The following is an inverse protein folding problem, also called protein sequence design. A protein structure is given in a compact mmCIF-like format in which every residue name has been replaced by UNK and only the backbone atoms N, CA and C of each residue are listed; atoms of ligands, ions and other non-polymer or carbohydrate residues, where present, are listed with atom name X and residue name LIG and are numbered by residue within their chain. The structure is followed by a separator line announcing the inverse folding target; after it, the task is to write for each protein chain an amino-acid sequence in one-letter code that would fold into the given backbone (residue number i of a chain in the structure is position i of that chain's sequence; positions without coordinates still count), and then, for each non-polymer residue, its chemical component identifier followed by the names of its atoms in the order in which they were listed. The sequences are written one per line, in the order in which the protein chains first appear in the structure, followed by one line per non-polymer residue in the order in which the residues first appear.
data_IF_421576280178
#
_entry.id   IF_421576280178
#
_cell.length_a   1.000
_cell.length_b   1.000
_cell.length_c   1.000
_cell.angle_alpha   90.00
_cell.angle_beta   90.00
_cell.angle_gamma   90.00
#
_symmetry.space_group_name_H-M   'P 1'
#
loop_
_entity.id
_entity.type
_entity.pdbx_description
1 polymer ?
#
# COMPACT_ATOMS: atom_id res chain seq x y z
N UNK A 1 19.87 4.80 -29.46
CA UNK A 1 19.81 6.66 -29.70
C UNK A 1 20.56 6.64 -28.35
N UNK A 2 21.63 7.80 -28.43
CA UNK A 2 22.02 8.23 -27.43
C UNK A 2 20.73 9.03 -26.49
N UNK A 3 20.58 9.33 -25.15
CA UNK A 3 20.26 10.21 -24.92
C UNK A 3 20.20 11.78 -25.37
N UNK A 4 21.39 11.81 -25.98
CA UNK A 4 21.62 13.21 -26.72
C UNK A 4 20.69 13.32 -27.94
N UNK A 5 20.97 12.17 -28.53
CA UNK A 5 20.48 12.01 -30.27
C UNK A 5 18.89 12.06 -29.55
N UNK A 6 17.91 11.85 -28.85
CA UNK A 6 17.12 12.11 -28.26
C UNK A 6 16.25 13.39 -28.43
N UNK A 7 17.05 13.71 -27.64
CA UNK A 7 17.17 15.84 -26.86
C UNK A 7 17.27 16.40 -28.22
N UNK A 8 18.64 16.20 -29.32
CA UNK A 8 18.47 16.75 -30.67
C UNK A 8 17.30 16.68 -31.29
N UNK A 9 16.69 15.76 -31.46
CA UNK A 9 15.13 14.96 -32.26
C UNK A 9 13.91 15.51 -31.71
N UNK A 10 13.85 15.43 -30.28
CA UNK A 10 12.89 15.69 -29.53
C UNK A 10 12.65 17.67 -29.76
N UNK A 11 14.26 18.24 -29.82
CA UNK A 11 13.83 19.50 -30.13
C UNK A 11 13.93 20.21 -31.53
N UNK A 12 14.36 19.45 -32.42
CA UNK A 12 13.92 19.59 -34.01
C UNK A 12 12.27 19.65 -33.79
N UNK A 13 11.96 19.03 -33.81
CA UNK A 13 10.54 18.09 -33.74
C UNK A 13 9.63 19.41 -33.30
N UNK A 14 9.84 19.66 -32.21
CA UNK A 14 9.64 21.38 -31.59
C UNK A 14 9.58 22.29 -32.57
N UNK A 15 10.82 22.76 -33.04
CA UNK A 15 11.14 23.79 -33.33
C UNK A 15 9.97 23.84 -34.97
N UNK A 16 9.70 22.68 -35.38
CA UNK A 16 8.71 22.34 -36.36
C UNK A 16 7.64 21.94 -36.00
N UNK A 17 7.17 21.92 -35.30
CA UNK A 17 5.97 22.29 -34.84
C UNK A 17 5.58 23.50 -34.21
N UNK A 18 6.46 24.65 -33.63
CA UNK A 18 6.53 26.05 -33.45
C UNK A 18 6.61 26.40 -35.07
N UNK A 19 7.19 25.76 -35.90
CA UNK A 19 7.33 26.73 -36.79
C UNK A 19 6.13 26.77 -38.08
N UNK A 20 5.21 28.04 -38.56
CA UNK A 20 4.01 27.79 -39.08
C UNK A 20 3.90 27.13 -40.59
N UNK A 21 5.40 27.23 -40.98
CA UNK A 21 5.30 26.13 -41.85
C UNK A 21 5.19 24.83 -42.80
N UNK A 22 4.55 24.37 -42.00
CA UNK A 22 4.28 22.86 -41.77
C UNK A 22 2.83 22.55 -41.63
N UNK A 23 2.20 23.65 -42.06
CA UNK A 23 0.36 22.98 -42.09
C UNK A 23 -0.07 22.17 -42.61
N UNK A 24 0.45 21.01 -43.00
CA UNK A 24 -0.68 19.64 -43.17
C UNK A 24 -0.75 19.24 -42.15
N UNK A 25 -2.33 18.86 -41.44
CA UNK A 25 -2.67 18.11 -40.93
C UNK A 25 -1.89 17.30 -39.98
N UNK A 26 -1.82 16.05 -41.65
CA UNK A 26 -1.46 14.48 -41.40
C UNK A 26 0.61 15.30 -40.82
N UNK A 27 0.70 16.01 -41.10
CA UNK A 27 2.36 16.40 -40.79
C UNK A 27 2.51 16.73 -39.25
N UNK A 28 1.85 17.32 -39.25
CA UNK A 28 1.93 17.40 -37.81
C UNK A 28 1.39 16.35 -36.57
N UNK A 29 0.33 15.48 -36.95
CA UNK A 29 0.22 14.50 -36.33
C UNK A 29 1.15 13.40 -36.69
N UNK A 30 1.89 13.37 -37.62
CA UNK A 30 3.04 12.33 -37.93
C UNK A 30 4.50 12.82 -36.56
N UNK A 31 4.54 14.17 -36.91
CA UNK A 31 5.26 14.86 -35.31
C UNK A 31 4.94 14.96 -34.66
N UNK A 32 3.79 14.87 -33.94
CA UNK A 32 3.39 14.61 -32.32
C UNK A 32 3.63 13.14 -31.77
N UNK A 33 3.25 12.57 -32.74
CA UNK A 33 3.37 10.83 -32.63
C UNK A 33 4.94 10.20 -32.83
N UNK A 34 5.64 11.01 -33.21
CA UNK A 34 7.03 11.09 -32.90
C UNK A 34 7.69 11.16 -31.63
N UNK A 35 6.86 12.91 -31.28
CA UNK A 35 7.39 13.32 -29.85
C UNK A 35 7.14 12.23 -29.00
N UNK A 36 5.75 11.86 -29.19
CA UNK A 36 4.76 11.30 -27.88
C UNK A 36 6.38 9.65 -27.51
N UNK A 37 6.36 9.29 -28.88
CA UNK A 37 7.64 8.00 -28.81
C UNK A 37 9.12 8.00 -27.96
N UNK A 38 9.65 9.43 -28.54
CA UNK A 38 11.10 9.82 -28.19
C UNK A 38 10.46 10.70 -26.80
N UNK A 39 9.40 10.90 -26.17
CA UNK A 39 9.50 11.06 -24.99
C UNK A 39 9.09 9.91 -23.70
N UNK A 40 8.59 8.81 -24.31
CA UNK A 40 8.31 7.48 -23.83
C UNK A 40 9.83 6.91 -23.89
N UNK A 41 10.84 6.78 -24.46
CA UNK A 41 12.03 6.59 -24.73
C UNK A 41 13.19 7.23 -24.11
N UNK A 42 12.72 8.59 -23.62
CA UNK A 42 13.71 9.42 -22.81
C UNK A 42 13.55 8.80 -21.64
N UNK A 43 12.25 8.48 -21.08
CA UNK A 43 12.15 8.38 -19.81
C UNK A 43 12.57 7.17 -19.13
N UNK A 44 12.22 5.98 -20.71
CA UNK A 44 13.02 4.50 -20.16
C UNK A 44 14.55 4.60 -19.91
N UNK A 45 15.07 5.09 -20.89
CA UNK A 45 16.56 5.48 -20.71
C UNK A 45 16.95 5.88 -19.11
N UNK A 46 15.72 7.18 -19.05
CA UNK A 46 16.40 8.05 -18.26
C UNK A 46 15.81 6.99 -16.66
N UNK A 47 14.85 6.27 -16.63
CA UNK A 47 14.85 5.24 -15.85
C UNK A 47 15.85 3.71 -15.53
N UNK A 48 16.35 3.67 -16.29
CA UNK A 48 17.48 2.62 -16.55
C UNK A 48 18.34 3.04 -15.89
N UNK A 49 18.39 4.59 -16.13
CA UNK A 49 20.03 5.42 -15.54
C UNK A 49 20.45 4.80 -14.17
N UNK A 50 18.63 5.50 -13.27
CA UNK A 50 18.25 5.59 -11.72
C UNK A 50 18.37 4.65 -10.99
N UNK A 51 17.78 2.91 -12.19
CA UNK A 51 17.69 2.16 -11.53
C UNK A 51 19.41 1.28 -11.42
N UNK A 52 20.36 1.65 -12.38
CA UNK A 52 21.76 1.41 -12.59
C UNK A 52 22.70 2.29 -11.62
N UNK A 53 22.24 3.10 -11.48
CA UNK A 53 23.11 4.39 -10.62
C UNK A 53 22.42 4.02 -9.12
N UNK A 54 21.41 3.34 -8.67
CA UNK A 54 21.02 2.69 -7.45
C UNK A 54 21.60 1.46 -7.10
N UNK A 55 21.61 0.39 -8.33
CA UNK A 55 22.59 -0.88 -8.40
C UNK A 55 23.56 -0.73 -8.30
N UNK A 56 24.60 0.55 -8.56
CA UNK A 56 25.99 0.36 -8.20
C UNK A 56 26.18 0.79 -7.23
N UNK A 57 24.68 1.87 -6.17
CA UNK A 57 25.62 2.02 -5.13
C UNK A 57 25.13 1.08 -3.93
N UNK A 58 24.06 0.11 -4.02
CA UNK A 58 23.94 -0.69 -3.20
C UNK A 58 24.70 -1.51 -3.42
N UNK A 59 25.65 -1.61 -2.36
CA UNK A 59 26.23 -2.47 -1.57
C UNK A 59 25.39 -4.06 -0.27
N UNK A 60 25.60 -4.92 -0.99
CA UNK A 60 24.89 -5.53 -0.16
C UNK A 60 25.49 -5.99 1.05
N UNK A 61 25.59 -5.76 2.09
CA UNK A 61 26.38 -6.30 3.25
C UNK A 61 25.47 -7.25 3.82
N UNK A 62 26.05 -8.65 4.49
CA UNK A 62 25.94 -9.61 5.14
C UNK A 62 25.49 -9.06 6.24
N UNK A 63 24.66 -9.55 7.09
CA UNK A 63 23.71 -9.15 8.48
C UNK A 63 24.59 -9.47 9.26
N UNK A 64 25.91 -8.89 9.71
CA UNK A 64 26.50 -8.86 11.07
C UNK A 64 27.40 -7.59 11.14
N UNK A 65 27.24 -6.62 10.13
CA UNK A 65 27.78 -4.99 10.75
C UNK A 65 27.30 -4.09 9.94
N UNK A 66 26.39 -3.59 11.35
CA UNK A 66 25.62 -2.22 10.97
C UNK A 66 26.45 -0.94 11.47
N UNK A 67 27.28 -0.70 10.60
CA UNK A 67 28.37 0.38 10.99
C UNK A 67 27.69 1.66 9.98
N UNK A 68 26.80 1.98 10.58
CA UNK A 68 25.82 3.69 10.34
C UNK A 68 26.82 4.70 10.18
N UNK A 69 27.61 4.87 9.20
CA UNK A 69 28.42 6.12 9.02
C UNK A 69 28.28 6.30 7.53
N UNK A 70 27.24 6.74 6.79
CA UNK A 70 26.65 7.54 5.65
C UNK A 70 25.72 8.61 6.06
N UNK A 71 26.43 9.98 6.22
CA UNK A 71 25.66 10.89 6.14
C UNK A 71 24.95 10.80 5.07
N UNK A 72 23.51 10.59 4.36
CA UNK A 72 22.64 10.39 3.46
C UNK A 72 21.94 11.87 4.38
N UNK A 73 21.19 12.34 3.51
CA UNK A 73 20.39 13.64 3.80
C UNK A 73 18.89 12.53 4.13
N UNK A 74 18.22 13.08 4.60
CA UNK A 74 16.72 12.42 5.07
C UNK A 74 16.36 11.81 4.58
N UNK A 75 16.11 10.62 3.84
CA UNK A 75 15.18 9.97 3.17
C UNK A 75 13.90 10.23 3.09
N UNK A 76 13.63 11.48 2.44
CA UNK A 76 11.94 11.27 2.66
C UNK A 76 10.70 10.35 2.83
N UNK A 77 10.35 10.31 3.89
CA UNK A 77 10.52 9.37 4.99
C UNK A 77 9.26 8.19 4.37
N UNK A 78 9.84 6.95 4.67
CA UNK A 78 8.81 5.91 3.51
C UNK A 78 7.67 6.20 3.66
N UNK A 79 6.94 6.91 4.81
CA UNK A 79 5.77 7.59 4.76
C UNK A 79 5.15 8.27 4.35
N UNK A 80 5.67 9.04 3.56
CA UNK A 80 5.21 10.17 2.62
C UNK A 80 5.21 9.42 0.94
N UNK A 81 6.15 8.69 0.87
CA UNK A 81 6.46 7.95 -0.23
C UNK A 81 5.36 6.60 -0.55
N UNK A 82 4.99 6.14 0.23
CA UNK A 82 3.78 5.11 0.95
C UNK A 82 2.20 6.11 0.59
N UNK A 83 2.45 7.17 1.33
CA UNK A 83 1.07 7.76 1.09
C UNK A 83 0.57 8.55 -0.26
N UNK A 84 1.94 8.97 -0.82
CA UNK A 84 1.93 9.55 -2.95
C UNK A 84 1.40 8.12 -3.08
N UNK A 85 1.86 7.18 -3.24
CA UNK A 85 1.56 5.86 -3.58
C UNK A 85 -0.34 5.45 -3.63
N UNK A 86 -0.56 5.75 -2.28
CA UNK A 86 -1.63 5.31 -1.98
C UNK A 86 -2.64 6.35 -2.06
N UNK A 87 -2.49 7.69 -2.48
CA UNK A 87 -3.52 8.93 -3.72
C UNK A 87 -3.21 8.51 -5.20
N UNK A 88 -2.35 8.21 -5.83
CA UNK A 88 -2.14 7.96 -6.67
C UNK A 88 -2.95 6.79 -7.29
N UNK A 89 -3.35 5.71 -6.30
CA UNK A 89 -3.97 4.72 -6.55
C UNK A 89 -5.31 5.12 -6.45
N UNK A 90 -5.57 5.56 -5.45
CA UNK A 90 -7.16 6.53 -5.38
C UNK A 90 -7.26 7.46 -6.36
N UNK A 91 -7.09 8.42 -6.98
CA UNK A 91 -6.96 9.05 -7.78
C UNK A 91 -7.47 8.53 -9.19
N UNK A 92 -7.22 7.63 -9.50
CA UNK A 92 -7.56 6.41 -10.58
C UNK A 92 -8.53 5.73 -10.54
N UNK A 93 -9.54 5.63 -9.58
CA UNK A 93 -10.62 4.88 -9.45
C UNK A 93 -11.96 6.56 -9.01
N UNK A 94 -11.21 7.70 -8.60
CA UNK A 94 -11.96 8.55 -8.22
C UNK A 94 -12.33 9.99 -9.30
N UNK A 95 -13.24 9.54 -10.15
CA UNK A 95 -14.18 10.84 -11.04
C UNK A 95 -13.62 11.97 -10.62
N UNK A 96 -12.56 12.99 -10.90
CA UNK A 96 -12.53 14.55 -9.94
C UNK A 96 -13.68 15.31 -10.18
N UNK A 97 -14.48 15.01 -10.19
CA UNK A 97 -16.13 15.98 -10.45
C UNK A 97 -16.66 15.54 -8.72
N UNK A 98 -16.40 14.45 -7.83
CA UNK A 98 -17.19 13.83 -6.90
C UNK A 98 -16.31 13.15 -5.97
N UNK A 99 -15.01 14.07 -5.30
CA UNK A 99 -14.61 13.74 -4.30
C UNK A 99 -15.00 13.90 -3.16
N UNK A 100 -15.98 13.05 -2.79
CA UNK A 100 -16.84 13.20 -1.05
C UNK A 100 -17.95 12.93 -1.22
N UNK A 101 -18.39 12.59 -2.13
CA UNK A 101 -20.13 11.78 -1.70
C UNK A 101 -20.33 10.45 -2.22
N UNK A 102 -19.67 9.79 -1.35
CA UNK A 102 -19.85 8.09 -2.20
C UNK A 102 -21.25 7.94 -2.82
N UNK A 103 -21.37 7.67 -3.84
CA UNK A 103 -22.74 7.54 -4.26
C UNK A 103 -23.38 6.12 -3.41
N UNK A 104 -24.24 6.10 -2.90
CA UNK A 104 -25.37 5.13 -2.20
C UNK A 104 -25.03 3.47 -3.36
N UNK A 105 -24.84 3.35 -4.21
CA UNK A 105 -24.47 2.48 -5.20
C UNK A 105 -23.35 1.96 -4.52
N UNK A 106 -22.32 3.36 -4.74
CA UNK A 106 -20.75 3.13 -4.42
C UNK A 106 -20.62 2.31 -3.19
N UNK A 107 -21.45 2.83 -2.06
CA UNK A 107 -21.14 2.13 -0.50
C UNK A 107 -21.72 0.87 -0.18
N UNK A 108 -22.51 0.35 -1.23
CA UNK A 108 -22.98 -0.88 -1.16
C UNK A 108 -22.52 -1.93 -2.02
N UNK A 109 -20.99 -1.45 -2.84
CA UNK A 109 -20.47 -2.03 -3.67
C UNK A 109 -19.15 -1.99 -2.86
N UNK A 110 -18.73 -1.67 -2.08
CA UNK A 110 -17.98 -1.17 -1.07
C UNK A 110 -17.79 -2.34 -0.18
N UNK A 111 -19.08 -2.16 0.63
CA UNK A 111 -19.10 -2.87 1.40
C UNK A 111 -19.40 -4.36 1.32
N UNK A 112 -20.14 -4.82 -0.19
CA UNK A 112 -19.91 -5.94 -0.60
C UNK A 112 -18.35 -6.68 -0.89
N UNK A 113 -17.76 -5.74 -1.15
CA UNK A 113 -16.35 -6.04 -1.28
C UNK A 113 -15.76 -6.59 -0.38
N UNK A 114 -15.53 -5.32 1.49
CA UNK A 114 -15.06 -5.68 2.30
C UNK A 114 -15.64 -6.80 2.41
N UNK A 115 -16.76 -7.16 2.65
CA UNK A 115 -17.81 -8.67 3.47
C UNK A 115 -16.90 -9.35 2.17
N UNK A 116 -17.50 -9.84 1.85
CA UNK A 116 -16.07 -10.59 0.78
C UNK A 116 -14.56 -11.09 0.99
N UNK A 117 -13.73 -10.44 1.12
CA UNK A 117 -12.37 -10.18 1.93
C UNK A 117 -12.78 -10.68 3.46
N UNK A 118 -13.25 -10.46 4.37
CA UNK A 118 -13.53 -10.68 5.75
C UNK A 118 -14.08 -12.58 5.33
N UNK A 119 -14.86 -12.58 4.76
CA UNK A 119 -15.32 -14.20 5.10
C UNK A 119 -14.43 -14.92 4.51
N UNK A 120 -13.45 -14.42 3.74
CA UNK A 120 -11.73 -15.50 2.87
C UNK A 120 -11.29 -15.58 4.06
N UNK A 121 -10.78 -14.09 4.70
CA UNK A 121 -9.66 -13.98 5.92
C UNK A 121 -10.38 -14.73 6.81
N UNK A 122 -11.70 -15.15 7.46
CA UNK A 122 -12.02 -15.95 8.18
C UNK A 122 -12.12 -17.61 7.86
N UNK A 123 -11.97 -17.59 6.53
CA UNK A 123 -12.02 -19.06 5.97
C UNK A 123 -10.66 -19.64 6.33
N UNK A 124 -9.95 -18.49 6.04
CA UNK A 124 -8.32 -19.03 5.88
C UNK A 124 -7.94 -19.20 7.21
N UNK A 125 -8.67 -18.60 8.36
CA UNK A 125 -8.46 -18.75 9.89
C UNK A 125 -8.75 -20.37 10.34
N UNK A 126 -10.52 -20.34 9.36
CA UNK A 126 -11.11 -21.47 10.36
C UNK A 126 -10.35 -22.96 9.48
N UNK A 127 -10.14 -22.31 8.43
CA UNK A 127 -9.01 -23.77 8.08
C UNK A 127 -7.57 -23.87 8.46
N UNK A 128 -7.23 -23.07 8.68
CA UNK A 128 -5.76 -23.38 9.60
C UNK A 128 -6.32 -23.79 10.83
N UNK A 129 -7.27 -23.23 11.64
CA UNK A 129 -7.46 -23.65 12.68
C UNK A 129 -7.98 -25.40 12.61
N UNK A 130 -8.58 -25.55 11.60
CA UNK A 130 -9.28 -27.26 11.75
C UNK A 130 -7.34 -27.96 11.08
N UNK A 131 -6.83 -27.47 10.37
CA UNK A 131 -5.83 -27.81 10.19
C UNK A 131 -4.54 -28.24 11.64
N UNK A 132 -4.53 -27.55 12.25
CA UNK A 132 -4.19 -27.70 13.51
C UNK A 132 -4.80 -28.41 15.10
N UNK A 133 -6.04 -28.51 14.30
CA UNK A 133 -6.71 -29.50 15.45
C UNK A 133 -7.55 -28.85 16.61
N UNK A 134 -7.13 -27.48 16.68
CA UNK A 134 -7.81 -27.00 17.76
C UNK A 134 -9.59 -27.22 17.62
N UNK A 135 -9.99 -27.27 18.90
CA UNK A 135 -11.85 -27.26 19.33
C UNK A 135 -12.46 -26.12 18.99
N UNK A 136 -13.00 -26.10 17.99
CA UNK A 136 -14.40 -24.87 17.89
C UNK A 136 -14.75 -24.55 19.52
N UNK A 137 -14.97 -23.10 19.91
CA UNK A 137 -15.56 -22.13 20.92
C UNK A 137 -17.02 -22.13 20.61
N UNK A 138 -17.45 -23.70 21.39
CA UNK A 138 -19.17 -24.32 21.68
C UNK A 138 -19.29 -25.49 20.83
N UNK A 139 -18.30 -26.05 20.26
CA UNK A 139 -18.35 -27.52 20.06
C UNK A 139 -18.43 -28.63 21.47
N UNK A 140 -20.08 -29.17 21.20
CA UNK A 140 -20.11 -30.36 22.43
C UNK A 140 -20.04 -31.51 21.37
N UNK A 141 -19.10 -31.83 21.86
CA UNK A 141 -18.03 -33.10 20.95
C UNK A 141 -18.83 -33.97 21.60
N UNK A 142 -19.26 -34.87 20.65
CA UNK A 142 -19.78 -36.52 20.78
C UNK A 142 -18.50 -37.44 21.63
N UNK A 143 -19.16 -38.10 22.61
CA UNK A 143 -17.89 -39.01 23.54
C UNK A 143 -17.49 -39.71 22.45
N UNK A 144 -17.78 -39.88 20.93
CA UNK A 144 -17.06 -41.02 20.12
C UNK A 144 -16.10 -39.90 19.78
N UNK A 145 -16.14 -38.73 19.12
CA UNK A 145 -15.52 -37.79 18.51
C UNK A 145 -14.33 -37.44 19.60
N UNK A 146 -14.97 -37.30 20.82
CA UNK A 146 -13.74 -37.07 22.04
C UNK A 146 -12.75 -38.19 22.19
N UNK A 147 -13.08 -39.24 21.97
CA UNK A 147 -12.44 -40.51 21.71
C UNK A 147 -11.43 -40.88 20.79
N UNK A 148 -11.63 -40.48 19.66
CA UNK A 148 -11.30 -40.50 18.29
C UNK A 148 -9.93 -39.65 18.78
N UNK A 149 -10.13 -38.49 18.76
CA UNK A 149 -9.41 -37.10 18.83
C UNK A 149 -8.26 -37.43 19.96
N UNK A 150 -8.71 -38.30 21.10
CA UNK A 150 -7.35 -38.44 22.10
C UNK A 150 -6.73 -39.79 21.62
N UNK A 151 -7.64 -40.99 21.22
CA UNK A 151 -6.92 -41.89 19.91
C UNK A 151 -5.87 -41.28 19.22
N UNK A 152 -6.63 -40.29 17.92
CA UNK A 152 -5.48 -40.15 17.00
C UNK A 152 -3.97 -39.23 18.07
N UNK A 153 -4.42 -38.62 19.13
CA UNK A 153 -3.24 -37.82 19.56
C UNK A 153 -2.07 -38.65 20.17
N UNK A 154 -2.64 -40.15 20.53
CA UNK A 154 -2.34 -41.35 21.26
C UNK A 154 -1.19 -41.88 20.70
N UNK A 155 -1.78 -41.86 18.86
CA UNK A 155 -0.84 -43.04 17.97
C UNK A 155 -0.22 -42.06 17.10
N UNK A 156 -0.28 -40.47 17.03
CA UNK A 156 0.36 -39.61 16.20
C UNK A 156 2.00 -39.74 16.17
N UNK A 157 2.55 -39.62 14.80
CA UNK A 157 4.03 -39.39 15.00
C UNK A 157 4.46 -38.26 14.20
N UNK A 158 4.52 -37.55 14.85
CA UNK A 158 4.94 -36.29 13.94
C UNK A 158 5.46 -35.90 12.58
N UNK A 159 4.92 -35.70 11.84
CA UNK A 159 5.61 -35.50 10.40
C UNK A 159 6.48 -34.49 10.48
N UNK A 160 7.17 -34.52 9.38
CA UNK A 160 8.10 -33.33 9.70
C UNK A 160 7.29 -31.97 8.68
N UNK A 161 6.59 -31.85 8.55
CA UNK A 161 5.53 -30.17 8.57
C UNK A 161 5.18 -29.60 9.46
N UNK A 162 4.99 -30.91 11.19
CA UNK A 162 4.95 -30.32 11.91
C UNK A 162 5.92 -29.37 12.74
N UNK A 163 6.92 -29.36 12.59
CA UNK A 163 8.29 -29.20 12.76
C UNK A 163 8.38 -28.20 12.58
N UNK A 164 8.24 -27.72 10.65
CA UNK A 164 8.64 -26.84 10.43
C UNK A 164 7.52 -25.53 11.08
N UNK A 165 6.21 -25.32 11.59
CA UNK A 165 5.84 -24.31 11.78
C UNK A 165 6.43 -24.12 13.50
N UNK A 166 6.77 -24.71 14.50
CA UNK A 166 7.12 -24.81 15.85
C UNK A 166 8.59 -23.59 16.19
N UNK A 167 8.98 -23.10 15.01
CA UNK A 167 9.73 -22.29 15.08
C UNK A 167 10.20 -20.83 15.07
N UNK A 168 8.82 -20.53 15.76
CA UNK A 168 8.85 -18.58 15.54
C UNK A 168 7.50 -18.16 16.27
N UNK A 169 7.38 -18.64 17.52
CA UNK A 169 6.16 -17.56 18.18
C UNK A 169 6.22 -17.61 19.63
N UNK A 170 6.99 -18.26 20.37
CA UNK A 170 7.17 -18.07 21.94
C UNK A 170 8.29 -17.36 21.95
N UNK A 171 8.98 -16.56 21.32
CA UNK A 171 9.33 -15.12 21.61
C UNK A 171 8.39 -14.32 22.27
N UNK A 172 8.13 -13.97 23.60
CA UNK A 172 7.21 -12.68 24.14
C UNK A 172 8.15 -11.92 23.69
N UNK A 173 7.52 -11.37 22.57
CA UNK A 173 7.16 -10.11 22.42
C UNK A 173 6.52 -9.24 23.32
N UNK A 174 7.56 -8.95 24.42
CA UNK A 174 6.88 -8.34 26.23
C UNK A 174 6.71 -6.45 25.37
N UNK A 175 5.56 -6.28 25.32
CA UNK A 175 4.94 -5.03 24.77
C UNK A 175 5.56 -3.85 25.33
N UNK A 176 6.26 -4.25 26.70
CA UNK A 176 7.42 -2.96 27.19
C UNK A 176 8.35 -3.40 26.50
N UNK A 177 9.04 -3.89 25.82
CA UNK A 177 10.98 -4.02 25.29
C UNK A 177 10.38 -3.09 23.78
N UNK A 178 8.84 -3.27 23.26
CA UNK A 178 8.57 -2.18 22.43
C UNK A 178 8.90 -1.17 22.06
N UNK A 179 8.79 -0.52 24.18
CA UNK A 179 9.34 0.87 24.08
C UNK A 179 10.04 1.38 24.89
N UNK A 180 11.48 0.49 24.65
CA UNK A 180 12.99 0.72 24.96
C UNK A 180 12.76 1.78 24.63
N UNK A 181 13.35 2.65 26.15
CA UNK A 181 13.67 4.25 25.13
C UNK A 181 14.74 4.19 24.85
N UNK A 182 15.66 4.31 23.79
CA UNK A 182 17.23 4.20 23.02
C UNK A 182 17.37 5.67 23.63
N UNK A 183 16.32 6.65 23.87
CA UNK A 183 16.67 8.30 23.78
C UNK A 183 16.19 8.09 25.47
N UNK A 184 17.63 8.11 26.33
CA UNK A 184 17.79 8.32 27.89
C UNK A 184 18.12 9.98 27.79
N UNK A 185 17.10 10.68 26.99
CA UNK A 185 17.50 12.60 26.95
C UNK A 185 15.54 13.05 27.36
N UNK A 186 15.14 12.21 27.99
CA UNK A 186 14.03 11.95 28.88
C UNK A 186 12.44 13.26 28.04
N UNK A 187 12.67 13.16 26.68
CA UNK A 187 11.69 13.50 26.00
C UNK A 187 10.73 12.39 25.18
N UNK A 188 10.45 12.20 26.00
CA UNK A 188 8.77 11.36 25.33
C UNK A 188 8.10 11.61 24.28
N UNK A 189 8.79 11.14 23.39
CA UNK A 189 7.98 10.99 21.82
C UNK A 189 8.50 11.59 20.41
N UNK A 190 8.55 11.08 19.57
CA UNK A 190 8.81 11.75 18.34
C UNK A 190 9.12 12.88 18.32
N UNK A 191 10.32 13.68 17.77
CA UNK A 191 10.75 14.89 17.16
C UNK A 191 9.96 15.31 16.39
N UNK A 192 8.48 16.50 16.41
CA UNK A 192 7.55 16.46 15.91
C UNK A 192 7.94 17.53 14.55
N UNK A 193 8.36 17.02 13.56
CA UNK A 193 8.59 17.10 12.40
C UNK A 193 7.45 18.34 11.69
N UNK A 194 7.65 19.29 11.62
CA UNK A 194 6.62 20.15 11.10
C UNK A 194 6.61 19.98 9.63
N UNK A 195 5.47 19.86 9.58
CA UNK A 195 5.24 19.11 7.54
C UNK A 195 5.34 20.54 6.87
N UNK A 196 6.08 20.14 5.95
CA UNK A 196 7.54 21.13 4.74
C UNK A 196 5.46 21.56 4.13
N UNK A 197 6.29 22.44 3.42
CA UNK A 197 4.89 23.39 2.96
C UNK A 197 4.75 22.00 1.39
N UNK A 198 5.03 21.33 0.70
CA UNK A 198 4.93 20.00 0.31
C UNK A 198 3.47 19.50 0.99
N UNK A 199 4.31 19.11 1.85
CA UNK A 199 3.42 17.86 2.81
C UNK A 199 1.96 19.31 3.08
N UNK A 200 1.92 20.15 3.16
CA UNK A 200 0.53 21.07 3.43
C UNK A 200 -0.03 21.01 2.07
N UNK A 201 0.43 20.65 0.94
CA UNK A 201 -0.40 20.61 -0.52
C UNK A 201 -1.70 19.03 0.07
N UNK A 202 -1.20 18.44 0.78
CA UNK A 202 -1.67 16.73 1.28
C UNK A 202 -2.77 16.92 1.96
N UNK A 203 -2.61 18.25 2.80
CA UNK A 203 -4.14 18.89 3.75
C UNK A 203 -5.20 19.01 3.37
N UNK A 204 -5.31 19.50 1.87
CA UNK A 204 -6.35 19.84 0.89
C UNK A 204 -6.99 18.88 0.81
N UNK A 205 -6.68 17.21 1.07
CA UNK A 205 -7.26 15.81 0.22
C UNK A 205 -8.53 15.43 0.94
N UNK A 206 -8.24 16.26 2.59
CA UNK A 206 -8.70 15.28 3.70
C UNK A 206 -9.62 16.69 4.19
N UNK A 207 -10.88 16.77 3.26
CA UNK A 207 -11.94 17.77 4.05
C UNK A 207 -12.70 17.42 5.26
N UNK A 208 -12.50 17.79 6.33
CA UNK A 208 -13.33 17.86 7.28
C UNK A 208 -14.58 18.43 7.29
N UNK A 209 -15.60 17.71 6.91
CA UNK A 209 -16.85 18.54 6.60
C UNK A 209 -17.23 18.28 7.94
N UNK A 210 -17.87 19.62 7.89
CA UNK A 210 -18.21 20.54 9.42
C UNK A 210 -19.70 19.59 10.01
N UNK A 211 -19.49 19.21 10.77
CA UNK A 211 -20.79 18.21 11.49
C UNK A 211 -21.92 19.12 11.49
N UNK A 212 -22.02 20.07 11.36
CA UNK A 212 -23.56 20.67 11.76
C UNK A 212 -23.98 20.89 9.91
N UNK A 213 -23.17 20.11 8.94
CA UNK A 213 -24.11 19.80 7.66
C UNK A 213 -24.12 18.79 7.70
N UNK A 214 -23.93 17.37 8.41
CA UNK A 214 -25.08 16.32 8.09
C UNK A 214 -26.37 16.23 8.93
N UNK A 215 -27.41 16.25 8.45
CA UNK A 215 -28.59 15.66 9.21
C UNK A 215 -28.66 14.50 9.23
N UNK A 216 -27.97 14.05 10.18
CA UNK A 216 -28.54 12.48 10.60
C UNK A 216 -30.25 12.22 11.51
N UNK A 217 -31.16 12.56 10.52
CA UNK A 217 -32.50 12.28 11.06
C UNK A 217 -33.36 11.38 10.28
N UNK A 218 -32.72 10.47 9.25
CA UNK A 218 -33.50 9.55 8.78
C UNK A 218 -33.34 8.89 9.17
N UNK A 219 -32.85 7.78 9.98
CA UNK A 219 -32.47 6.36 10.72
C UNK A 219 -33.05 5.56 11.65
N UNK A 220 -33.77 6.70 12.64
CA UNK A 220 -34.45 6.19 13.28
C UNK A 220 -36.08 7.20 13.79
N UNK A 221 -37.10 6.79 12.97
CA UNK A 221 -38.40 6.87 13.63
C UNK A 221 -39.07 5.66 13.54
N UNK A 222 -39.36 4.93 14.76
CA UNK A 222 -40.46 3.65 14.94
C UNK A 222 -41.67 4.12 14.36
N UNK A 223 -42.08 3.11 13.37
CA UNK A 223 -43.37 3.47 12.78
C UNK A 223 -44.15 2.94 13.92
N UNK A 224 -45.02 3.41 14.69
CA UNK A 224 -46.24 3.14 15.77
C UNK A 224 -47.37 2.34 14.96
N UNK A 225 -47.27 1.22 15.53
CA UNK A 225 -48.57 0.43 14.80
C UNK A 225 -49.60 0.87 15.51
N UNK A 226 -50.56 1.00 14.11
CA UNK A 226 -51.97 0.72 14.23
C UNK A 226 -52.80 -0.50 13.32
#
# INVERSE_FOLDING_TARGET
MSVWELQDMYDRNARILASTQGNSSRYVERITAEQAAIQTQLVEVHGMEVINTGLRNTRIVDDEEEDVEIKSEPPMSKAIDAKQRALAKFGTTASPSHIGVLGLNEAIEIERRAHAHDLERKQRMEERRQRHGYPMQNEVMSKQEREARIWAFMNYKPTESDLEDEEDDDEEDDPAEWFEDDQDDGRKGQDIIEPDEEDSSLSNIIRVVEPNQMHYSTFYEPRDAD
#
